data_IF_071662603101
#
_entry.id   IF_071662603101
#
_cell.length_a   1.000
_cell.length_b   1.000
_cell.length_c   1.000
_cell.angle_alpha   90.00
_cell.angle_beta   90.00
_cell.angle_gamma   90.00
#
_symmetry.space_group_name_H-M   'P 1'
#
loop_
_entity.id
_entity.type
_entity.pdbx_description
1 polymer ?
#
# COMPACT_ATOMS: atom_id res chain seq x y z
N UNK A 1 -32.97 -1.91 -33.70
CA UNK A 1 -32.87 -3.17 -33.36
C UNK A 1 -34.42 -4.19 -34.16
N UNK A 2 -34.10 -5.24 -34.54
CA UNK A 2 -35.22 -5.72 -35.19
C UNK A 2 -35.60 -6.81 -33.79
N UNK A 3 -37.06 -7.24 -34.23
CA UNK A 3 -37.76 -8.03 -32.96
C UNK A 3 -38.61 -8.92 -33.73
N UNK A 4 -39.45 -9.96 -33.17
CA UNK A 4 -40.15 -10.62 -34.21
C UNK A 4 -41.18 -11.24 -32.89
N UNK A 5 -42.23 -11.84 -33.20
CA UNK A 5 -43.19 -12.46 -32.17
C UNK A 5 -43.53 -13.67 -32.72
N UNK A 6 -43.13 -14.39 -31.57
CA UNK A 6 -43.72 -15.94 -31.92
C UNK A 6 -44.98 -15.96 -30.93
N UNK A 7 -45.39 -16.88 -31.69
CA UNK A 7 -47.11 -17.65 -30.79
C UNK A 7 -46.18 -18.61 -30.31
N UNK A 8 -46.20 -18.93 -28.70
CA UNK A 8 -45.97 -20.00 -28.46
C UNK A 8 -46.86 -20.32 -27.44
N UNK A 9 -47.67 -21.35 -27.91
CA UNK A 9 -48.93 -22.29 -26.85
C UNK A 9 -50.13 -20.69 -26.75
N UNK A 10 -50.22 -20.20 -28.09
CA UNK A 10 -51.20 -19.44 -27.93
C UNK A 10 -51.29 -17.56 -27.09
N UNK A 11 -49.68 -17.54 -26.58
CA UNK A 11 -49.44 -16.21 -26.42
C UNK A 11 -48.25 -15.94 -27.49
N UNK A 12 -48.14 -14.32 -27.68
CA UNK A 12 -47.44 -13.59 -28.61
C UNK A 12 -46.34 -13.22 -27.59
N UNK A 13 -45.31 -14.01 -28.04
CA UNK A 13 -44.02 -13.63 -27.37
C UNK A 13 -42.83 -12.69 -28.18
N UNK A 14 -42.12 -11.53 -27.77
CA UNK A 14 -41.51 -11.02 -28.56
C UNK A 14 -40.20 -11.43 -28.29
N UNK A 15 -39.37 -11.75 -29.29
CA UNK A 15 -38.01 -12.20 -29.54
C UNK A 15 -37.50 -11.51 -29.80
N UNK A 16 -35.93 -10.97 -29.52
CA UNK A 16 -34.58 -10.44 -29.91
C UNK A 16 -34.07 -11.24 -31.24
N UNK A 17 -34.40 -10.36 -32.18
CA UNK A 17 -33.22 -11.45 -33.50
C UNK A 17 -32.10 -11.29 -33.44
N UNK A 18 -31.45 -10.50 -32.69
CA UNK A 18 -29.95 -10.53 -32.44
C UNK A 18 -29.07 -11.38 -31.19
N UNK A 19 -29.99 -11.31 -30.50
CA UNK A 19 -30.25 -12.66 -29.35
C UNK A 19 -30.51 -14.25 -29.35
N UNK A 20 -31.48 -13.61 -30.46
CA UNK A 20 -32.44 -15.12 -30.42
C UNK A 20 -32.97 -15.51 -29.43
N UNK A 21 -33.18 -14.65 -27.86
CA UNK A 21 -33.75 -15.03 -26.57
C UNK A 21 -35.15 -14.23 -26.41
N UNK A 22 -36.33 -14.67 -25.79
CA UNK A 22 -37.18 -13.59 -25.28
C UNK A 22 -36.99 -12.41 -24.99
N UNK A 23 -38.00 -11.47 -24.91
CA UNK A 23 -38.02 -10.18 -24.42
C UNK A 23 -38.00 -10.30 -22.97
N UNK A 24 -37.64 -10.13 -22.05
CA UNK A 24 -38.64 -9.79 -20.72
C UNK A 24 -39.61 -8.76 -20.70
N UNK A 25 -40.55 -9.37 -20.18
CA UNK A 25 -41.71 -8.25 -20.31
C UNK A 25 -42.01 -7.75 -18.59
N UNK A 26 -42.43 -7.13 -19.12
CA UNK A 26 -42.66 -5.51 -17.74
C UNK A 26 -43.14 -6.21 -16.47
N UNK A 27 -44.23 -6.94 -16.67
CA UNK A 27 -44.87 -7.92 -15.71
C UNK A 27 -44.51 -9.24 -15.22
N UNK A 28 -43.41 -9.61 -15.59
CA UNK A 28 -42.74 -10.72 -15.23
C UNK A 28 -41.64 -10.80 -14.93
N UNK A 29 -40.75 -9.20 -15.04
CA UNK A 29 -39.68 -8.88 -14.78
C UNK A 29 -39.20 -9.19 -13.37
N UNK A 30 -39.86 -9.35 -12.80
CA UNK A 30 -39.45 -9.35 -10.74
C UNK A 30 -39.24 -10.73 -10.53
N UNK A 31 -40.35 -11.50 -11.10
CA UNK A 31 -40.41 -13.08 -10.80
C UNK A 31 -39.07 -13.63 -11.48
N UNK A 32 -38.95 -13.60 -12.78
CA UNK A 32 -37.82 -13.48 -13.63
C UNK A 32 -36.33 -13.14 -12.90
N UNK A 33 -36.29 -12.41 -12.43
CA UNK A 33 -34.87 -11.75 -11.66
C UNK A 33 -34.51 -12.15 -10.03
N UNK A 34 -35.81 -12.97 -9.62
CA UNK A 34 -35.89 -13.56 -8.53
C UNK A 34 -35.63 -15.10 -8.43
N UNK A 35 -36.26 -15.35 -9.72
CA UNK A 35 -35.64 -17.24 -10.14
C UNK A 35 -34.37 -17.28 -10.21
N UNK A 36 -33.93 -15.88 -11.61
CA UNK A 36 -32.10 -16.28 -11.95
C UNK A 36 -31.43 -15.89 -10.65
N UNK A 37 -32.10 -14.81 -9.31
CA UNK A 37 -31.26 -15.08 -8.53
C UNK A 37 -30.69 -16.19 -7.55
N UNK A 38 -32.06 -16.56 -7.15
CA UNK A 38 -32.41 -17.73 -6.29
C UNK A 38 -31.40 -19.23 -7.11
N UNK A 39 -31.21 -18.80 -8.70
CA UNK A 39 -30.50 -20.35 -9.06
C UNK A 39 -29.26 -19.67 -8.77
N UNK A 40 -28.45 -18.79 -8.76
CA UNK A 40 -27.57 -18.47 -8.65
C UNK A 40 -26.54 -18.27 -6.99
N UNK A 41 -27.46 -18.65 -5.84
CA UNK A 41 -27.35 -18.66 -4.57
C UNK A 41 -27.50 -17.23 -4.13
N UNK A 42 -28.21 -16.59 -4.29
CA UNK A 42 -27.86 -15.66 -3.90
C UNK A 42 -27.35 -14.43 -4.38
N UNK A 43 -26.30 -15.17 -5.65
CA UNK A 43 -25.57 -13.91 -6.10
C UNK A 43 -25.31 -13.07 -6.24
N UNK A 44 -24.06 -11.96 -6.37
CA UNK A 44 -24.04 -10.59 -6.57
C UNK A 44 -24.44 -10.44 -8.07
N UNK A 45 -24.61 -8.50 -8.18
CA UNK A 45 -25.27 -7.86 -9.60
C UNK A 45 -24.75 -8.79 -11.12
N UNK A 46 -23.24 -9.06 -10.70
CA UNK A 46 -22.92 -9.65 -11.86
C UNK A 46 -23.02 -10.67 -12.57
N UNK A 47 -23.11 -11.98 -11.15
CA UNK A 47 -23.99 -12.88 -11.54
C UNK A 47 -24.80 -13.30 -11.91
N UNK A 48 -25.96 -12.70 -11.09
CA UNK A 48 -27.71 -12.58 -10.92
C UNK A 48 -28.03 -11.71 -12.80
N UNK A 49 -27.18 -11.08 -13.32
CA UNK A 49 -27.25 -10.40 -14.71
C UNK A 49 -26.92 -11.41 -15.44
N UNK A 50 -26.04 -12.17 -15.12
CA UNK A 50 -25.24 -13.37 -16.29
C UNK A 50 -26.56 -14.34 -16.38
N UNK A 51 -26.58 -14.95 -15.26
CA UNK A 51 -28.11 -15.67 -15.30
C UNK A 51 -28.97 -15.31 -16.14
N UNK A 52 -29.23 -14.46 -15.48
CA UNK A 52 -30.61 -13.21 -16.52
C UNK A 52 -30.51 -13.15 -17.96
N UNK A 53 -29.20 -12.72 -18.15
CA UNK A 53 -28.68 -12.54 -20.21
C UNK A 53 -28.81 -13.90 -20.77
N UNK A 54 -28.71 -14.97 -19.51
CA UNK A 54 -28.12 -16.95 -20.21
C UNK A 54 -29.18 -16.68 -20.90
N UNK A 55 -30.93 -16.69 -20.44
CA UNK A 55 -32.42 -17.11 -20.71
C UNK A 55 -33.48 -15.71 -21.28
N UNK A 56 -32.85 -14.66 -21.15
CA UNK A 56 -33.76 -13.56 -21.53
C UNK A 56 -33.11 -12.41 -22.40
N UNK A 57 -33.54 -11.46 -23.06
CA UNK A 57 -32.89 -10.03 -23.46
C UNK A 57 -33.80 -9.21 -23.13
N UNK A 58 -32.82 -7.47 -23.12
CA UNK A 58 -33.37 -6.49 -22.49
C UNK A 58 -33.87 -6.77 -21.36
N UNK A 59 -32.66 -6.87 -20.12
CA UNK A 59 -32.87 -6.65 -18.56
C UNK A 59 -32.16 -5.08 -18.49
N UNK A 60 -32.70 -4.27 -17.97
CA UNK A 60 -31.32 -3.57 -17.34
C UNK A 60 -30.75 -3.80 -16.23
N UNK A 61 -29.02 -3.75 -16.12
CA UNK A 61 -28.61 -4.23 -15.05
C UNK A 61 -29.28 -3.11 -13.51
N UNK A 62 -29.44 -2.03 -14.11
CA UNK A 62 -29.98 -1.37 -12.80
C UNK A 62 -31.28 -1.92 -11.95
N UNK A 63 -32.09 -2.40 -13.05
CA UNK A 63 -33.27 -2.75 -12.17
C UNK A 63 -32.86 -4.55 -11.22
N UNK A 64 -32.03 -5.28 -11.85
CA UNK A 64 -31.15 -6.51 -10.94
C UNK A 64 -30.19 -5.94 -9.60
N UNK A 65 -30.05 -4.55 -9.52
CA UNK A 65 -29.45 -3.83 -8.62
C UNK A 65 -30.53 -3.22 -7.56
N UNK A 66 -32.00 -2.76 -8.08
CA UNK A 66 -32.98 -2.46 -7.33
C UNK A 66 -33.72 -3.99 -6.54
N UNK A 67 -33.60 -4.67 -7.44
CA UNK A 67 -34.09 -6.39 -6.52
C UNK A 67 -33.00 -6.36 -5.31
N UNK A 68 -31.66 -6.32 -5.80
CA UNK A 68 -31.10 -6.95 -4.97
C UNK A 68 -31.24 -6.32 -3.35
N UNK A 69 -31.34 -4.83 -3.60
CA UNK A 69 -31.93 -4.30 -2.11
C UNK A 69 -33.15 -4.56 -1.70
N UNK A 70 -33.80 -5.10 -2.30
CA UNK A 70 -34.99 -5.82 -2.04
C UNK A 70 -35.32 -7.62 -1.46
N UNK A 71 -34.22 -7.77 -1.62
CA UNK A 71 -33.79 -9.43 -1.67
C UNK A 71 -33.68 -9.69 0.37
N UNK A 72 -34.53 -9.87 1.02
CA UNK A 72 -34.67 -10.12 2.44
C UNK A 72 -33.10 -10.63 2.90
N UNK A 73 -32.84 -12.22 2.10
CA UNK A 73 -31.53 -13.10 2.14
C UNK A 73 -30.96 -12.18 2.54
N UNK A 74 -30.34 -11.29 1.10
CA UNK A 74 -28.88 -10.52 1.26
C UNK A 74 -29.58 -9.57 2.10
N UNK A 75 -30.04 -8.76 2.00
CA UNK A 75 -30.03 -7.61 3.64
C UNK A 75 -30.23 -8.27 4.66
N UNK A 76 -30.43 -9.46 4.92
CA UNK A 76 -30.31 -10.01 6.57
C UNK A 76 -28.68 -10.09 6.67
N UNK A 77 -28.63 -10.86 5.59
CA UNK A 77 -26.91 -11.15 5.87
C UNK A 77 -25.71 -10.36 5.35
N UNK A 78 -26.08 -8.95 5.07
CA UNK A 78 -24.98 -8.05 4.80
C UNK A 78 -24.49 -8.33 5.35
N UNK A 79 -23.13 -8.04 5.42
CA UNK A 79 -21.71 -7.45 5.97
C UNK A 79 -22.19 -6.06 6.37
N UNK A 80 -22.07 -5.66 7.90
CA UNK A 80 -21.96 -4.54 8.48
C UNK A 80 -20.85 -3.83 8.40
N UNK A 81 -20.90 -2.83 7.21
CA UNK A 81 -20.13 -2.42 6.39
C UNK A 81 -19.59 -1.19 7.40
N UNK A 82 -18.67 -1.31 8.54
CA UNK A 82 -18.72 -0.42 9.79
C UNK A 82 -17.81 0.45 9.11
N UNK A 83 -18.41 1.78 8.40
CA UNK A 83 -17.29 2.98 7.97
C UNK A 83 -16.39 2.81 8.96
N UNK A 84 -15.09 2.80 9.40
CA UNK A 84 -14.28 2.62 9.59
C UNK A 84 -13.36 4.56 9.23
N UNK A 85 -14.15 4.91 10.63
CA UNK A 85 -14.34 6.50 11.13
C UNK A 85 -12.52 6.66 11.11
N UNK A 86 -11.71 6.73 10.11
CA UNK A 86 -10.52 7.10 9.68
C UNK A 86 -10.03 8.29 10.49
N UNK A 87 -9.25 8.28 11.73
CA UNK A 87 -9.03 9.24 12.22
C UNK A 87 -7.49 9.43 11.30
N UNK A 88 -7.10 10.64 10.82
CA UNK A 88 -6.06 10.75 10.18
C UNK A 88 -4.55 10.47 11.55
N UNK A 89 -3.96 9.69 11.01
CA UNK A 89 -2.48 9.86 12.05
C UNK A 89 -1.64 11.23 12.12
N UNK A 90 -2.20 11.87 12.46
CA UNK A 90 -1.40 13.34 12.62
C UNK A 90 0.47 13.47 12.84
N UNK A 91 0.96 13.48 12.35
CA UNK A 91 2.66 13.76 12.38
C UNK A 91 2.49 15.46 12.05
N UNK A 92 3.39 16.05 12.68
CA UNK A 92 3.70 17.13 12.86
C UNK A 92 4.74 17.45 11.86
N UNK A 93 5.90 16.71 11.41
CA UNK A 93 6.82 17.03 11.05
C UNK A 93 7.40 15.96 10.31
N UNK A 94 8.35 15.60 9.51
CA UNK A 94 9.43 14.40 9.56
C UNK A 94 10.15 13.95 10.81
N UNK A 95 10.13 13.06 10.87
CA UNK A 95 10.92 11.99 12.06
C UNK A 95 9.81 12.36 13.28
N UNK A 96 9.41 13.27 13.71
CA UNK A 96 8.21 13.12 15.12
C UNK A 96 7.70 12.08 15.14
N UNK A 97 7.38 10.96 14.35
CA UNK A 97 6.97 10.02 14.49
C UNK A 97 7.12 9.13 13.39
N UNK A 98 7.42 7.83 14.37
CA UNK A 98 7.92 6.65 13.64
C UNK A 98 7.58 5.59 14.05
N UNK A 99 6.89 4.16 12.76
CA UNK A 99 6.31 3.04 13.07
C UNK A 99 7.20 2.02 13.06
N UNK A 100 7.66 1.15 13.87
CA UNK A 100 8.51 0.05 13.38
C UNK A 100 7.91 -1.69 13.35
N UNK A 101 8.25 -2.16 12.42
CA UNK A 101 8.03 -3.51 12.39
C UNK A 101 9.08 -4.63 12.36
N UNK A 102 8.49 -5.67 12.65
CA UNK A 102 9.41 -6.97 11.80
C UNK A 102 9.23 -7.70 10.94
N UNK A 103 10.07 -8.04 9.78
CA UNK A 103 9.43 -8.64 8.96
C UNK A 103 10.34 -10.25 9.11
N UNK A 104 9.66 -11.13 9.40
CA UNK A 104 10.12 -12.77 9.67
C UNK A 104 10.80 -12.79 8.07
N UNK A 105 11.87 -13.66 7.94
CA UNK A 105 13.24 -14.15 7.03
C UNK A 105 13.58 -15.07 7.19
N UNK A 106 13.55 -15.85 8.52
CA UNK A 106 13.78 -17.29 8.80
C UNK A 106 13.38 -17.85 7.68
N UNK A 107 12.62 -18.27 6.83
CA UNK A 107 12.45 -19.32 6.34
C UNK A 107 13.15 -19.20 4.66
N UNK A 108 13.95 -17.75 4.37
CA UNK A 108 14.87 -17.54 3.36
C UNK A 108 16.04 -16.90 4.20
N UNK A 109 17.13 -17.43 4.99
CA UNK A 109 17.87 -16.91 6.14
C UNK A 109 19.09 -16.11 5.31
N UNK A 110 19.66 -15.37 5.02
CA UNK A 110 20.51 -14.82 4.39
C UNK A 110 22.05 -14.84 4.78
N UNK A 111 23.20 -15.64 4.97
CA UNK A 111 23.88 -16.27 5.20
C UNK A 111 24.96 -15.20 4.60
N UNK A 112 25.63 -13.98 5.53
CA UNK A 112 26.45 -13.65 4.08
C UNK A 112 28.18 -14.07 5.25
N UNK A 113 28.08 -15.10 6.29
CA UNK A 113 29.55 -15.05 6.70
C UNK A 113 28.69 -16.28 7.70
N UNK A 114 30.02 -17.28 8.22
CA UNK A 114 29.16 -17.95 9.52
C UNK A 114 28.85 -17.52 10.53
N UNK A 115 29.58 -16.30 10.86
CA UNK A 115 29.06 -15.77 12.29
C UNK A 115 28.06 -14.85 11.90
N UNK A 116 27.65 -14.60 10.79
CA UNK A 116 26.45 -13.59 9.84
C UNK A 116 25.60 -14.04 9.15
N UNK A 117 24.82 -14.45 9.93
CA UNK A 117 23.34 -14.75 9.39
C UNK A 117 21.95 -14.14 9.81
N UNK A 118 21.49 -13.08 8.80
CA UNK A 118 19.78 -12.00 9.27
C UNK A 118 19.31 -13.34 8.31
N UNK A 119 18.02 -13.17 9.60
CA UNK A 119 17.01 -13.84 9.59
C UNK A 119 15.61 -12.98 9.76
N UNK A 120 15.78 -12.03 10.14
CA UNK A 120 14.94 -10.58 10.06
C UNK A 120 15.00 -9.27 9.57
N UNK A 121 14.25 -8.51 9.03
CA UNK A 121 14.32 -7.04 8.71
C UNK A 121 13.35 -6.14 10.09
N UNK A 122 14.54 -5.24 10.31
CA UNK A 122 13.54 -3.74 10.65
C UNK A 122 12.82 -3.10 9.68
N UNK A 123 12.01 -2.96 9.64
CA UNK A 123 10.93 -1.87 8.68
C UNK A 123 11.29 -0.76 10.10
N UNK A 124 11.28 0.06 9.25
CA UNK A 124 10.34 1.57 10.23
C UNK A 124 10.41 2.69 9.03
N UNK A 125 9.10 3.15 9.54
CA UNK A 125 8.53 4.13 8.62
C UNK A 125 8.39 5.26 9.77
N UNK A 126 8.85 7.03 8.44
CA UNK A 126 8.10 7.95 9.08
C UNK A 126 6.93 8.23 8.22
N UNK A 127 5.73 8.18 9.48
CA UNK A 127 4.22 8.76 9.19
C UNK A 127 4.26 9.80 8.55
N UNK A 128 5.00 11.26 8.86
CA UNK A 128 4.66 12.40 7.65
C UNK A 128 4.96 11.96 6.21
N UNK A 129 6.44 11.79 5.81
CA UNK A 129 6.91 11.88 4.96
C UNK A 129 7.11 10.28 3.94
N UNK A 130 6.30 9.31 4.52
CA UNK A 130 6.47 7.92 4.05
C UNK A 130 7.89 7.59 3.97
N UNK A 131 8.53 7.77 4.55
CA UNK A 131 10.30 8.01 3.93
C UNK A 131 10.64 6.28 5.21
N UNK A 132 10.70 5.55 4.39
CA UNK A 132 11.16 3.88 4.68
C UNK A 132 12.60 3.59 4.88
N UNK A 133 12.82 3.34 6.20
CA UNK A 133 14.24 2.56 6.75
C UNK A 133 14.18 1.07 6.85
N UNK A 134 15.19 0.31 6.34
CA UNK A 134 14.74 -1.22 5.98
C UNK A 134 16.49 -1.61 6.64
N UNK A 135 16.60 -2.11 7.71
CA UNK A 135 17.83 -3.32 8.42
C UNK A 135 17.74 -4.54 8.38
N UNK A 136 18.57 -4.92 7.87
CA UNK A 136 19.03 -6.87 7.98
C UNK A 136 19.87 -6.82 9.97
N UNK A 137 18.43 -7.85 10.34
CA UNK A 137 18.93 -8.10 11.80
C UNK A 137 19.16 -9.58 11.91
N UNK A 138 19.97 -9.82 12.85
CA UNK A 138 20.38 -11.74 12.86
C UNK A 138 19.19 -12.25 14.08
N UNK A 139 18.62 -11.40 14.83
CA UNK A 139 17.66 -11.70 16.02
C UNK A 139 16.60 -10.60 16.07
N UNK A 140 15.27 -11.19 16.39
CA UNK A 140 14.57 -10.11 17.40
C UNK A 140 14.83 -9.81 18.52
N UNK A 141 15.92 -9.98 18.68
CA UNK A 141 16.75 -9.31 20.19
C UNK A 141 16.16 -7.66 20.62
N UNK A 142 15.74 -6.93 21.49
CA UNK A 142 15.59 -5.69 21.76
C UNK A 142 16.68 -5.21 21.90
N UNK A 143 18.48 -5.51 22.25
CA UNK A 143 19.44 -5.06 21.97
C UNK A 143 19.92 -4.49 20.68
N UNK A 144 19.64 -5.78 19.37
CA UNK A 144 19.84 -5.96 18.20
C UNK A 144 18.98 -4.80 17.50
N UNK A 145 17.75 -4.39 17.88
CA UNK A 145 17.19 -3.49 17.49
C UNK A 145 17.18 -2.00 17.79
N UNK A 146 17.34 -1.99 19.15
CA UNK A 146 18.31 -0.62 20.08
C UNK A 146 19.01 -0.25 19.30
N UNK A 147 20.63 -1.21 18.58
CA UNK A 147 21.33 -0.89 18.17
C UNK A 147 21.09 0.13 16.82
N UNK A 148 20.16 -0.67 15.91
CA UNK A 148 19.70 -0.07 14.57
C UNK A 148 19.15 1.19 14.80
N UNK A 149 18.24 1.27 15.06
CA UNK A 149 17.19 2.53 15.91
C UNK A 149 18.31 3.97 16.41
N UNK A 150 19.29 3.25 17.18
CA UNK A 150 19.91 4.48 17.84
C UNK A 150 20.60 5.07 16.77
N UNK A 151 21.40 4.10 15.77
CA UNK A 151 21.75 4.38 14.60
C UNK A 151 21.54 5.87 13.60
N UNK A 152 19.74 5.23 13.35
CA UNK A 152 19.00 6.07 12.83
C UNK A 152 18.93 7.61 13.35
N UNK A 153 18.69 7.47 14.87
CA UNK A 153 18.33 8.35 15.70
C UNK A 153 19.81 9.31 15.64
N UNK A 154 20.45 8.81 16.15
CA UNK A 154 21.76 10.15 15.82
C UNK A 154 21.92 10.21 14.21
N UNK A 155 21.37 9.55 13.37
CA UNK A 155 21.64 10.85 11.76
C UNK A 155 20.49 11.60 11.91
N UNK A 156 19.30 11.40 12.12
CA UNK A 156 18.17 11.87 11.83
C UNK A 156 17.58 13.29 13.26
N UNK A 157 17.70 12.41 14.23
CA UNK A 157 17.41 12.80 15.49
C UNK A 157 15.89 11.58 16.39
N UNK A 158 15.92 12.12 17.34
CA UNK A 158 15.08 10.98 17.82
C UNK A 158 14.02 11.13 17.96
N UNK A 159 12.55 10.51 17.72
CA UNK A 159 10.80 10.62 17.43
C UNK A 159 10.63 10.98 18.53
N UNK A 160 9.66 12.03 18.72
CA UNK A 160 8.66 12.32 19.58
C UNK A 160 7.99 10.89 20.42
N UNK A 161 7.34 10.59 18.68
CA UNK A 161 6.55 8.90 18.92
C UNK A 161 7.29 7.83 18.73
N UNK A 162 7.70 6.64 18.78
CA UNK A 162 8.08 5.46 18.18
C UNK A 162 6.76 4.27 18.70
N UNK A 163 6.16 4.30 17.61
CA UNK A 163 5.06 2.83 17.40
C UNK A 163 5.70 1.62 17.06
N UNK A 164 5.30 0.95 17.67
CA UNK A 164 5.19 -1.06 17.53
C UNK A 164 3.86 -1.45 17.57
N UNK A 165 4.12 -2.42 16.91
CA UNK A 165 2.54 -3.56 16.66
C UNK A 165 3.40 -5.00 17.31
N UNK A 166 4.76 -5.03 17.95
CA UNK A 166 5.08 -6.42 18.31
C UNK A 166 4.68 -6.31 19.69
N UNK A 167 4.80 -7.72 20.32
CA UNK A 167 4.59 -8.20 21.88
C UNK A 167 5.29 -7.03 22.86
N UNK A 168 4.21 -7.29 23.90
CA UNK A 168 4.27 -6.14 25.20
C UNK A 168 6.17 -6.67 25.91
N UNK A 169 6.64 -7.42 26.02
CA UNK A 169 7.86 -7.88 26.23
C UNK A 169 9.35 -7.28 25.40
N UNK A 170 9.18 -7.50 23.85
CA UNK A 170 10.18 -7.01 23.58
C UNK A 170 10.66 -5.57 23.05
N UNK A 171 8.78 -5.04 23.34
CA UNK A 171 8.91 -3.54 23.22
C UNK A 171 9.53 -2.98 24.43
N UNK A 172 8.83 -3.19 25.81
CA UNK A 172 9.58 -3.19 26.79
C UNK A 172 11.06 -3.03 26.83
N UNK A 173 11.76 -3.76 26.84
CA UNK A 173 13.06 -4.78 26.66
C UNK A 173 13.98 -3.33 25.11
N UNK A 174 13.68 -2.76 24.16
CA UNK A 174 13.85 -1.64 23.02
C UNK A 174 13.42 -0.50 23.95
N UNK A 175 12.39 -0.12 24.69
CA UNK A 175 12.15 1.06 25.17
C UNK A 175 13.26 1.07 26.57
N UNK A 176 13.65 0.25 27.22
CA UNK A 176 14.88 0.46 28.37
C UNK A 176 15.81 0.98 27.66
N UNK A 177 16.81 0.12 26.87
CA UNK A 177 17.91 0.34 25.66
C UNK A 177 17.96 1.58 25.33
N UNK A 178 16.83 2.31 24.52
CA UNK A 178 16.59 3.65 23.88
C UNK A 178 16.10 5.06 24.98
N UNK A 179 15.68 4.55 26.11
CA UNK A 179 15.37 5.69 27.47
C UNK A 179 16.13 5.96 28.18
N UNK A 180 17.43 5.42 28.11
CA UNK A 180 18.90 5.83 28.54
C UNK A 180 19.16 6.79 27.96
N UNK A 181 19.08 6.89 26.86
CA UNK A 181 19.67 7.96 25.54
C UNK A 181 18.96 9.31 25.35
N UNK A 182 16.99 8.70 25.04
CA UNK A 182 16.18 9.74 24.13
C UNK A 182 15.19 9.52 25.70
N UNK A 183 15.31 10.02 26.91
CA UNK A 183 14.09 10.50 27.89
C UNK A 183 13.03 10.53 27.46
N UNK A 184 12.61 11.67 26.75
CA UNK A 184 11.20 12.36 25.94
C UNK A 184 10.50 11.77 25.15
N UNK A 185 11.34 10.38 24.68
CA UNK A 185 10.52 9.97 23.93
C UNK A 185 9.28 9.17 24.79
N UNK A 186 8.08 9.16 23.69
CA UNK A 186 6.89 8.36 23.97
C UNK A 186 7.06 6.94 22.66
N UNK A 187 6.75 6.18 23.71
CA UNK A 187 6.80 4.74 23.31
C UNK A 187 5.42 4.51 23.15
N UNK A 188 4.54 4.04 22.06
CA UNK A 188 3.20 3.86 21.85
C UNK A 188 3.01 2.36 21.46
N UNK A 189 2.14 1.70 22.17
CA UNK A 189 1.96 -0.27 21.71
C UNK A 189 0.76 0.15 21.02
N UNK A 190 1.28 -1.40 19.76
CA UNK A 190 -0.28 -1.39 19.28
C UNK A 190 -1.70 -1.23 20.30
N UNK A 191 -2.37 -1.13 20.12
CA UNK A 191 -3.63 -1.19 20.30
C UNK A 191 -4.51 -3.04 20.09
N UNK A 192 -4.82 -3.29 20.74
CA UNK A 192 -5.79 -4.86 20.13
C UNK A 192 -7.12 -3.99 19.09
N UNK A 193 -7.03 -3.91 17.72
CA UNK A 193 -7.72 -3.44 16.93
C UNK A 193 -7.80 -2.12 16.41
N UNK A 194 -6.62 -1.63 16.21
CA UNK A 194 -6.45 -0.43 15.57
C UNK A 194 -6.11 -0.50 14.03
N UNK A 195 -7.13 -0.73 13.31
CA UNK A 195 -6.73 -1.14 11.97
C UNK A 195 -5.94 0.05 10.90
N UNK A 196 -5.97 1.42 11.03
CA UNK A 196 -5.22 1.82 10.46
C UNK A 196 -3.70 2.22 10.74
N UNK A 197 -3.14 1.73 11.54
CA UNK A 197 -1.59 2.05 11.99
C UNK A 197 -1.27 1.07 11.66
N UNK A 198 -1.86 -0.29 11.90
CA UNK A 198 -1.48 -1.58 11.76
C UNK A 198 -1.30 -1.88 10.03
N UNK A 199 -2.72 -1.31 9.53
CA UNK A 199 -2.81 -1.30 7.64
C UNK A 199 -1.69 -0.15 7.38
N UNK A 200 -1.37 1.08 7.86
CA UNK A 200 0.17 1.65 7.44
C UNK A 200 1.42 0.61 7.05
N UNK A 201 2.04 0.41 8.20
CA UNK A 201 3.05 -0.59 8.20
C UNK A 201 2.66 -2.34 7.76
N UNK A 202 1.78 -2.45 8.06
CA UNK A 202 1.22 -3.79 6.82
C UNK A 202 1.56 -3.50 5.46
N UNK A 203 1.00 -2.65 4.89
CA UNK A 203 0.67 -1.92 3.44
C UNK A 203 2.52 -1.83 2.86
N UNK A 204 3.33 -1.25 3.60
CA UNK A 204 4.54 -0.87 3.29
C UNK A 204 5.37 -1.98 3.56
N UNK A 205 4.96 -3.10 4.73
CA UNK A 205 5.76 -4.37 4.59
C UNK A 205 5.55 -5.06 3.41
N UNK A 206 4.34 -5.37 3.01
CA UNK A 206 3.74 -5.73 1.40
C UNK A 206 4.63 -5.06 0.37
N UNK A 207 4.98 -3.57 0.09
CA UNK A 207 5.44 -2.94 -0.43
C UNK A 207 6.99 -3.65 -0.43
N UNK A 208 7.56 -3.40 0.41
CA UNK A 208 9.39 -3.48 0.59
C UNK A 208 9.35 -4.92 0.36
N UNK A 209 8.59 -5.88 1.08
CA UNK A 209 8.77 -7.11 0.33
C UNK A 209 8.50 -7.60 -1.00
N UNK A 210 7.48 -7.21 -1.88
CA UNK A 210 7.28 -7.15 -3.54
C UNK A 210 8.98 -6.41 -4.25
N UNK A 211 9.19 -5.28 -3.75
CA UNK A 211 10.10 -4.93 -4.14
C UNK A 211 11.52 -5.33 -4.14
N UNK A 212 11.99 -6.15 -3.25
CA UNK A 212 12.89 -6.42 -2.35
C UNK A 212 12.67 -8.55 -3.26
N UNK A 213 11.50 -8.95 -3.54
CA UNK A 213 11.55 -10.12 -4.16
C UNK A 213 12.09 -9.61 -5.68
N UNK A 214 11.63 -8.86 -6.42
CA UNK A 214 12.02 -8.21 -7.91
C UNK A 214 13.34 -8.04 -8.39
N UNK A 215 13.88 -7.66 -6.60
CA UNK A 215 15.50 -7.06 -6.46
C UNK A 215 16.25 -8.19 -7.03
N UNK A 216 15.87 -9.38 -5.80
CA UNK A 216 16.52 -10.70 -5.90
C UNK A 216 16.71 -11.63 -7.06
N UNK A 217 15.22 -11.25 -7.78
CA UNK A 217 15.35 -12.04 -9.14
C UNK A 217 16.07 -11.28 -10.74
N UNK A 218 15.69 -9.72 -10.42
CA UNK A 218 16.87 -9.25 -11.08
C UNK A 218 18.43 -9.37 -11.17
N UNK A 219 18.96 -9.45 -10.08
CA UNK A 219 20.44 -9.57 -9.88
C UNK A 219 20.71 -10.75 -9.56
N UNK A 220 19.62 -11.57 -10.02
CA UNK A 220 19.77 -13.25 -9.79
C UNK A 220 20.88 -13.46 -8.38
N UNK A 221 20.04 -12.74 -7.34
CA UNK A 221 20.90 -12.76 -5.58
C UNK A 221 20.03 -13.96 -4.69
N UNK A 222 20.52 -14.19 -3.64
CA UNK A 222 19.81 -14.82 -2.73
C UNK A 222 20.12 -14.11 -1.50
N UNK A 223 20.90 -13.17 -1.38
CA UNK A 223 21.52 -12.34 -0.40
C UNK A 223 20.33 -10.83 -0.47
N UNK A 224 20.05 -10.94 0.43
CA UNK A 224 18.36 -9.67 0.49
C UNK A 224 18.76 -9.17 1.16
N UNK A 225 20.09 -9.04 2.09
CA UNK A 225 20.34 -8.17 2.87
C UNK A 225 21.00 -6.65 2.18
N UNK A 226 21.45 -7.16 1.10
CA UNK A 226 22.11 -6.65 -0.13
C UNK A 226 21.28 -5.53 -0.26
N UNK A 227 20.18 -6.21 -0.88
CA UNK A 227 19.15 -5.47 -1.84
C UNK A 227 18.51 -4.38 -0.40
N UNK A 228 18.62 -4.47 0.39
CA UNK A 228 17.79 -3.56 1.24
C UNK A 228 17.78 -2.07 1.20
N UNK A 229 18.53 -1.61 1.34
CA UNK A 229 19.46 -0.13 0.96
C UNK A 229 18.85 0.28 -0.69
N UNK A 230 19.03 -0.64 -1.74
CA UNK A 230 18.59 0.21 -2.99
C UNK A 230 17.02 -0.06 -3.11
N UNK A 231 16.67 -0.70 -2.73
CA UNK A 231 15.55 -1.19 -2.70
C UNK A 231 14.36 0.50 -1.72
N UNK A 232 14.91 0.66 -0.49
CA UNK A 232 14.39 1.60 0.42
C UNK A 232 14.95 2.65 -0.65
N UNK A 233 15.59 3.10 -0.99
CA UNK A 233 15.76 4.01 -1.64
C UNK A 233 14.84 3.96 -2.98
N UNK A 234 14.55 3.10 -4.01
CA UNK A 234 13.77 2.94 -4.81
C UNK A 234 12.56 2.91 -4.16
N UNK A 235 12.36 2.99 -3.17
CA UNK A 235 10.87 2.90 -2.79
C UNK A 235 10.77 4.69 -2.12
N UNK A 236 11.48 4.95 -1.78
CA UNK A 236 11.82 6.61 -1.08
C UNK A 236 11.81 7.56 -2.33
N UNK A 237 12.42 7.37 -3.61
CA UNK A 237 12.60 8.15 -4.77
C UNK A 237 11.15 7.83 -5.75
N UNK A 238 9.92 6.79 -5.48
CA UNK A 238 9.03 6.96 -5.75
C UNK A 238 8.03 8.06 -5.63
N UNK A 239 7.02 8.33 -6.41
CA UNK A 239 6.18 9.83 -5.93
C UNK A 239 5.09 8.47 -5.37
N UNK A 240 4.95 8.74 -4.06
CA UNK A 240 3.66 8.31 -2.92
C UNK A 240 2.05 8.67 -3.51
N UNK A 241 1.25 7.70 -3.77
CA UNK A 241 -0.08 8.24 -4.34
C UNK A 241 -0.78 9.03 -3.04
N UNK A 242 -0.16 9.28 -1.87
CA UNK A 242 -0.64 10.08 -1.05
C UNK A 242 -0.39 11.14 -0.73
N UNK A 243 1.20 11.50 -0.90
CA UNK A 243 1.79 12.59 -0.65
C UNK A 243 2.33 13.34 -1.67
N UNK A 244 1.90 12.86 -2.71
CA UNK A 244 1.75 13.36 -4.62
C UNK A 244 3.33 14.14 -4.78
N UNK A 245 4.22 13.87 -3.92
CA UNK A 245 5.67 14.04 -4.05
C UNK A 245 6.03 12.58 -3.51
N UNK A 246 7.84 12.76 -3.71
CA UNK A 246 8.35 11.54 -3.48
C UNK A 246 8.58 11.74 -2.02
N UNK A 247 8.70 10.08 -1.37
CA UNK A 247 9.09 10.00 0.43
C UNK A 247 10.77 11.16 0.38
N UNK A 248 11.63 10.83 -0.38
CA UNK A 248 12.71 11.30 0.17
C UNK A 248 12.92 12.93 -0.42
N UNK A 249 12.09 13.80 -1.40
CA UNK A 249 11.96 14.89 -1.36
C UNK A 249 10.87 15.66 0.21
N UNK A 250 10.09 15.10 0.66
CA UNK A 250 9.23 15.29 1.69
C UNK A 250 10.08 15.56 2.80
N UNK A 251 11.58 14.38 2.64
CA UNK A 251 12.25 14.37 4.09
C UNK A 251 13.55 14.96 3.74
N UNK A 252 13.77 15.66 2.45
CA UNK A 252 15.09 16.31 2.20
C UNK A 252 14.68 17.68 2.08
N UNK A 253 13.61 17.85 1.94
CA UNK A 253 13.22 19.28 0.95
C UNK A 253 13.63 19.76 -0.29
N UNK A 254 14.50 18.45 -1.15
CA UNK A 254 15.37 18.18 -2.56
C UNK A 254 14.66 17.24 -3.03
N UNK A 255 14.65 16.89 -4.49
CA UNK A 255 14.74 16.21 -5.12
C UNK A 255 15.54 14.73 -5.27
N UNK A 256 15.73 13.68 -5.03
CA UNK A 256 16.85 12.73 -5.31
C UNK A 256 17.61 12.92 -6.44
N UNK A 257 18.93 13.27 -6.03
CA UNK A 257 19.77 13.50 -6.74
C UNK A 257 19.93 12.26 -7.58
N UNK A 258 18.97 11.98 -9.18
CA UNK A 258 19.26 10.62 -10.05
C UNK A 258 19.41 11.56 -11.33
N UNK A 259 20.88 11.19 -11.59
CA UNK A 259 20.56 11.84 -13.11
C UNK A 259 20.82 13.08 -13.32
N UNK A 260 21.25 13.72 -12.65
CA UNK A 260 21.74 15.63 -12.40
C UNK A 260 22.51 15.43 -14.13
N UNK A 261 21.42 16.35 -14.69
CA UNK A 261 22.85 16.92 -16.23
C UNK A 261 23.95 16.94 -15.49
N UNK A 262 24.56 17.75 -14.41
CA UNK A 262 25.22 18.14 -13.86
C UNK A 262 26.43 17.02 -13.82
N UNK A 263 26.17 15.35 -13.56
CA UNK A 263 26.92 15.11 -13.56
C UNK A 263 27.18 14.12 -15.27
N UNK A 264 26.42 14.56 -15.90
CA UNK A 264 26.92 13.79 -17.32
C UNK A 264 28.10 15.38 -17.84
N UNK A 265 27.66 16.82 -17.26
CA UNK A 265 28.46 17.78 -17.94
C UNK A 265 30.13 17.32 -16.88
N UNK A 266 30.05 16.81 -16.18
CA UNK A 266 31.17 16.39 -15.34
C UNK A 266 32.36 15.54 -15.87
N UNK A 267 31.31 14.62 -16.55
CA UNK A 267 32.02 13.42 -17.14
C UNK A 267 32.39 13.58 -18.41
N UNK A 268 31.18 14.66 -19.41
CA UNK A 268 31.88 14.94 -20.91
C UNK A 268 32.87 16.01 -20.86
N UNK A 269 33.28 17.15 -19.62
CA UNK A 269 34.38 17.90 -19.95
C UNK A 269 35.17 17.41 -19.23
N UNK A 270 35.25 16.26 -19.17
CA UNK A 270 36.71 15.68 -18.28
C UNK A 270 37.53 16.39 -16.84
N UNK A 271 36.14 16.98 -16.32
CA UNK A 271 36.48 17.72 -14.98
C UNK A 271 37.02 16.22 -13.92
N UNK A 272 38.56 16.92 -13.98
CA UNK A 272 39.69 15.54 -12.86
C UNK A 272 40.03 16.63 -11.38
N UNK A 273 39.61 18.39 -11.49
CA UNK A 273 40.14 19.15 -10.55
C UNK A 273 38.91 19.68 -10.02
N UNK A 274 39.19 20.17 -8.94
CA UNK A 274 37.64 20.88 -8.12
C UNK A 274 37.59 22.32 -8.30
N UNK A 275 38.99 22.86 -9.02
CA UNK A 275 38.70 24.28 -9.65
C UNK A 275 37.80 23.75 -10.55
N UNK A 276 38.21 23.19 -11.80
CA UNK A 276 36.80 22.98 -12.86
C UNK A 276 35.76 22.17 -12.83
N UNK A 277 35.39 22.40 -11.42
CA UNK A 277 33.94 22.29 -11.36
C UNK A 277 32.88 23.19 -11.97
N UNK A 278 31.77 22.59 -12.58
CA UNK A 278 30.46 23.95 -13.17
C UNK A 278 30.01 24.84 -12.05
N UNK A 279 30.61 26.19 -11.61
CA UNK A 279 30.10 27.11 -10.40
C UNK A 279 28.37 26.72 -10.70
N UNK A 280 27.96 26.73 -9.84
CA UNK A 280 25.93 26.25 -9.36
C UNK A 280 25.61 27.39 -10.53
N UNK A 281 24.96 27.34 -11.75
CA UNK A 281 24.15 27.85 -12.40
C UNK A 281 23.15 28.22 -11.43
N UNK A 282 22.84 29.67 -11.07
CA UNK A 282 21.82 30.21 -9.78
C UNK A 282 20.69 29.61 -10.96
N UNK A 283 20.15 29.25 -10.19
CA UNK A 283 18.60 28.54 -11.10
C UNK A 283 17.64 29.61 -10.63
N UNK A 284 18.05 30.39 -11.30
CA UNK A 284 16.80 31.51 -11.93
C UNK A 284 15.63 30.58 -11.46
N UNK A 285 14.51 31.05 -10.49
CA UNK A 285 13.59 30.48 -10.28
C UNK A 285 12.97 29.84 -9.12
N UNK A 286 13.61 30.53 -8.38
CA UNK A 286 13.27 29.83 -6.54
C UNK A 286 11.80 31.62 -6.85
N UNK A 287 10.82 30.89 -7.10
CA UNK A 287 9.83 31.63 -6.92
C UNK A 287 9.19 31.80 -5.46
N UNK A 288 9.52 33.21 -4.68
CA UNK A 288 9.68 33.75 -3.11
C UNK A 288 7.89 33.41 -3.27
N UNK A 289 7.46 32.75 -2.08
CA UNK A 289 5.84 32.59 -1.45
C UNK A 289 5.79 33.79 -1.47
N UNK A 290 4.79 34.32 -1.95
CA UNK A 290 4.08 35.88 -1.79
C UNK A 290 3.66 35.98 -0.75
N UNK A 291 4.08 36.52 0.32
CA UNK A 291 3.27 36.60 1.99
C UNK A 291 2.48 37.38 1.34
N UNK A 292 0.63 36.51 1.47
CA UNK A 292 -0.32 37.91 1.47
C UNK A 292 -1.23 36.71 2.46
#
# INVERSE_FOLDING_TARGET
QKFTIVKLAGIDVIYCTKSKKPICVYESLFNIIKECHEAVSHGGRDKTLTEVNSHYSWVPKIVIEIYLKTCVACQVRKPLKHPVVSKPIISLGVMTRLQIDLIDMRTRPDIVSSDIVYSWILHCIDHFSKFTFAYPLKNKSAVEVASKLRKLFFSFGPPHLLHSDNGAEFVAQVIVELKTLFPDMCFIRGRPRHPQSQGCIERANGVLSVALGKWLDTNHSTHWSDGLLPVAYGINTRVSSTTKTTPYETMFGQQPRSNSDFWKIVKENGIEDEDQLPTPVESDNIVEPSII
#
